data_IF_316198529094
#
_entry.id   IF_316198529094
#
_cell.length_a   1.000
_cell.length_b   1.000
_cell.length_c   1.000
_cell.angle_alpha   90.00
_cell.angle_beta   90.00
_cell.angle_gamma   90.00
#
_symmetry.space_group_name_H-M   'P 1'
#
loop_
_entity.id
_entity.type
_entity.pdbx_description
1 polymer ?
#
# COMPACT_ATOMS: atom_id res chain seq x y z
N UNK A 1 11.97 -0.18 14.08
CA UNK A 1 11.09 -0.66 12.95
C UNK A 1 10.84 0.88 12.04
N UNK A 2 9.63 1.61 13.08
CA UNK A 2 9.10 2.78 12.74
C UNK A 2 9.94 3.94 11.26
N UNK A 3 11.13 3.93 12.35
CA UNK A 3 11.70 5.13 11.48
C UNK A 3 12.48 4.47 10.11
N UNK A 4 12.81 3.16 10.51
CA UNK A 4 13.73 2.51 9.40
C UNK A 4 13.09 2.84 8.33
N UNK A 5 11.75 2.29 8.33
CA UNK A 5 10.83 1.90 7.05
C UNK A 5 10.80 3.42 6.02
N UNK A 6 10.45 4.45 6.92
CA UNK A 6 10.46 5.47 5.90
C UNK A 6 11.52 6.38 6.12
N UNK A 7 12.63 6.13 6.43
CA UNK A 7 13.86 6.60 6.12
C UNK A 7 14.42 5.73 4.83
N UNK A 8 14.36 4.82 4.80
CA UNK A 8 14.99 4.05 4.23
C UNK A 8 13.92 3.58 2.52
N UNK A 9 12.60 4.15 2.84
CA UNK A 9 12.30 3.45 1.39
C UNK A 9 11.28 4.34 0.98
N UNK A 10 11.06 5.45 1.69
CA UNK A 10 10.13 6.68 1.45
C UNK A 10 8.95 6.50 1.56
N UNK A 11 8.41 5.25 2.33
CA UNK A 11 6.72 5.33 2.45
C UNK A 11 6.60 5.05 3.96
N UNK A 12 5.01 5.83 4.17
CA UNK A 12 4.79 5.69 5.31
C UNK A 12 4.02 4.36 5.88
N UNK A 13 3.66 3.94 6.93
CA UNK A 13 3.06 3.16 7.29
C UNK A 13 1.54 2.96 6.85
N UNK A 14 0.93 3.67 6.55
CA UNK A 14 -0.50 3.80 6.07
C UNK A 14 -0.49 3.41 4.49
N UNK A 15 0.87 3.95 3.80
CA UNK A 15 0.88 3.77 2.15
C UNK A 15 1.39 1.67 2.45
N UNK A 16 2.32 1.57 3.18
CA UNK A 16 2.99 0.14 3.82
C UNK A 16 1.70 -0.58 3.60
N UNK A 17 0.38 -0.46 4.43
CA UNK A 17 -0.69 -1.43 5.05
C UNK A 17 -1.75 -1.37 4.10
N UNK A 18 -1.73 0.00 3.04
CA UNK A 18 -2.62 -0.24 1.56
C UNK A 18 -1.72 -1.01 0.82
N UNK A 19 -0.72 -0.93 0.31
CA UNK A 19 0.19 -1.79 -0.24
C UNK A 19 0.10 -3.86 -0.10
N UNK A 20 0.27 -3.99 1.47
CA UNK A 20 0.51 -5.16 1.83
C UNK A 20 -0.97 -5.72 1.68
N UNK A 21 -2.12 -4.97 1.94
CA UNK A 21 -3.77 -5.20 1.80
C UNK A 21 -4.29 -5.68 0.30
N UNK A 22 -3.07 -5.22 -0.51
CA UNK A 22 -3.59 -5.14 -2.06
C UNK A 22 -2.89 -6.63 -2.56
N UNK A 23 -1.45 -6.66 -1.89
CA UNK A 23 -0.43 -7.59 -2.11
C UNK A 23 -1.21 -9.17 -1.92
N UNK A 24 -1.93 -8.79 -0.53
CA UNK A 24 -2.50 -10.19 -0.01
C UNK A 24 -4.15 -11.08 -0.55
N UNK A 25 -4.77 -9.79 -1.14
CA UNK A 25 -5.68 -10.15 -1.36
C UNK A 25 -6.04 -10.50 -3.27
N UNK A 26 -4.76 -9.88 -3.85
CA UNK A 26 -4.76 -10.33 -4.88
C UNK A 26 -5.79 -10.32 -6.30
N UNK A 27 -6.47 -9.65 -6.02
CA UNK A 27 -7.60 -9.08 -7.27
C UNK A 27 -7.30 -8.03 -8.04
N UNK A 28 -7.74 -7.47 -9.07
CA UNK A 28 -7.56 -6.55 -9.92
C UNK A 28 -8.22 -4.95 -9.86
N UNK A 29 -9.25 -5.21 -9.08
CA UNK A 29 -10.26 -4.13 -8.17
C UNK A 29 -10.35 -3.74 -7.18
N UNK A 30 -9.97 -3.12 -6.24
CA UNK A 30 -10.39 -3.04 -5.22
C UNK A 30 -11.26 -1.72 -4.78
N UNK A 31 -12.40 -1.42 -4.37
CA UNK A 31 -13.45 -0.27 -3.52
C UNK A 31 -12.33 0.40 -2.10
N UNK A 32 -12.31 1.66 -2.47
CA UNK A 32 -11.52 2.37 -1.69
C UNK A 32 -12.28 2.64 -0.12
N UNK A 33 -13.23 2.23 -0.11
CA UNK A 33 -13.71 2.08 0.93
C UNK A 33 -13.70 0.76 1.96
N UNK A 34 -13.69 -0.65 1.18
CA UNK A 34 -13.43 -1.84 1.71
C UNK A 34 -11.99 -1.55 2.08
N UNK A 35 -10.92 -0.93 1.39
CA UNK A 35 -9.60 -1.03 2.23
C UNK A 35 -9.46 -0.15 3.70
N UNK A 36 -10.43 1.33 3.37
CA UNK A 36 -10.54 2.02 4.40
C UNK A 36 -11.27 1.46 5.80
N UNK A 37 -12.15 0.45 5.66
CA UNK A 37 -13.28 -0.63 6.54
C UNK A 37 -12.46 -1.58 7.23
N UNK A 38 -11.34 -2.22 6.71
CA UNK A 38 -10.08 -3.41 6.73
C UNK A 38 -9.19 -2.44 7.68
N UNK A 39 -8.50 -1.45 7.22
CA UNK A 39 -7.61 -0.89 7.74
C UNK A 39 -7.32 0.01 9.24
N UNK A 40 -7.20 -0.09 10.32
CA UNK A 40 -7.75 0.54 11.49
C UNK A 40 -7.21 1.78 11.16
N UNK A 41 -7.09 2.91 10.55
CA UNK A 41 -6.69 3.97 10.34
C UNK A 41 -8.06 4.67 9.96
N UNK A 42 -7.33 6.18 9.96
CA UNK A 42 -8.46 7.26 10.03
C UNK A 42 -8.89 7.15 8.37
N UNK A 43 -9.91 7.56 8.12
CA UNK A 43 -10.08 7.75 6.82
C UNK A 43 -9.10 9.20 6.01
N UNK A 44 -8.94 9.84 6.13
CA UNK A 44 -7.74 10.99 5.65
C UNK A 44 -6.86 10.83 5.92
N UNK A 45 -6.07 9.57 6.18
CA UNK A 45 -5.02 8.96 6.52
C UNK A 45 -4.83 8.03 4.96
N UNK A 46 -5.55 6.82 4.79
CA UNK A 46 -5.81 6.12 3.82
C UNK A 46 -6.30 7.13 2.74
N UNK A 47 -7.11 7.79 2.09
CA UNK A 47 -7.17 8.84 1.54
C UNK A 47 -5.83 9.34 0.51
N UNK A 48 -5.44 9.92 1.65
CA UNK A 48 -3.67 10.68 1.40
C UNK A 48 -2.76 9.47 1.13
N UNK A 49 -2.58 8.32 1.69
CA UNK A 49 -1.54 6.95 1.34
C UNK A 49 -2.24 6.76 -0.45
N UNK A 50 -3.55 5.96 0.01
CA UNK A 50 -4.12 5.98 -1.73
C UNK A 50 -3.53 6.89 -2.89
N UNK A 51 -3.81 8.65 -2.40
CA UNK A 51 -3.22 9.72 -3.61
C UNK A 51 -1.81 9.34 -3.65
N UNK A 52 -1.05 9.23 -3.00
CA UNK A 52 0.61 9.17 -3.20
C UNK A 52 0.63 8.53 -3.67
N UNK A 53 0.54 7.06 -3.37
CA UNK A 53 0.35 5.36 -3.97
C UNK A 53 0.26 5.43 -5.67
N UNK A 54 -1.16 6.04 -5.86
CA UNK A 54 -1.04 6.42 -7.43
C UNK A 54 -0.41 7.14 -8.28
N UNK A 55 -0.01 8.31 -7.02
CA UNK A 55 0.99 9.56 -7.96
C UNK A 55 2.32 8.66 -8.32
N UNK A 56 3.23 7.66 -7.54
CA UNK A 56 3.99 6.96 -7.54
C UNK A 56 4.01 5.76 -8.38
N UNK A 57 2.55 5.54 -9.20
CA UNK A 57 2.26 4.57 -10.28
C UNK A 57 2.47 3.09 -9.86
N UNK A 58 2.00 3.06 -8.13
CA UNK A 58 1.63 1.87 -7.87
C UNK A 58 0.70 0.62 -7.73
N UNK A 59 -0.11 2.13 -8.32
CA UNK A 59 -1.96 1.47 -9.18
C UNK A 59 -2.48 2.56 -9.30
N UNK A 60 -3.43 2.59 -10.24
CA UNK A 60 -4.41 3.10 -11.08
C UNK A 60 -5.45 3.66 -10.05
N UNK A 61 -6.15 4.76 -9.68
CA UNK A 61 -7.27 5.26 -9.11
C UNK A 61 -8.30 5.82 -10.28
N UNK A 62 -9.68 5.73 -9.98
CA UNK A 62 -10.58 6.11 -10.66
C UNK A 62 -11.90 6.31 -9.92
N UNK A 63 -12.91 6.63 -10.36
CA UNK A 63 -14.20 6.99 -9.72
C UNK A 63 -15.04 5.76 -10.78
N UNK A 64 -16.28 5.81 -10.33
CA UNK A 64 -16.89 4.61 -10.44
C UNK A 64 -17.61 5.50 -11.55
N UNK A 65 -18.28 4.69 -13.03
CA UNK A 65 -19.22 5.85 -14.31
C UNK A 65 -20.45 5.71 -13.90
N UNK A 66 -20.94 5.01 -12.72
CA UNK A 66 -22.35 4.44 -12.79
C UNK A 66 -22.43 5.33 -10.92
N UNK A 67 -21.31 5.39 -10.03
CA UNK A 67 -21.65 5.87 -8.68
C UNK A 67 -20.47 7.09 -8.22
N UNK A 68 -20.03 8.23 -8.71
CA UNK A 68 -18.84 8.81 -9.04
C UNK A 68 -18.30 9.08 -7.37
N UNK A 69 -19.22 8.63 -6.51
CA UNK A 69 -19.03 9.07 -4.99
C UNK A 69 -17.88 7.65 -4.51
N UNK A 70 -17.75 6.65 -5.69
CA UNK A 70 -17.20 5.42 -5.35
C UNK A 70 -15.91 5.52 -5.88
N UNK A 71 -14.39 4.98 -5.02
CA UNK A 71 -13.07 5.07 -5.63
C UNK A 71 -12.87 4.04 -5.69
N UNK A 72 -12.57 3.26 -7.31
CA UNK A 72 -11.70 1.89 -7.27
C UNK A 72 -10.32 2.39 -7.40
N UNK A 73 -9.66 1.13 -7.00
CA UNK A 73 -7.81 1.13 -7.54
C UNK A 73 -7.85 -0.34 -8.26
N UNK A 74 -7.37 -0.13 -9.40
CA UNK A 74 -6.85 -0.76 -10.25
C UNK A 74 -4.83 -1.07 -10.69
N UNK A 75 -5.26 -2.64 -10.09
CA UNK A 75 -3.77 -3.16 -10.33
C UNK A 75 -3.35 -3.86 -11.45
N UNK A 76 -2.40 -3.56 -12.29
CA UNK A 76 -2.19 -4.29 -13.62
C UNK A 76 -0.94 -4.77 -13.10
N UNK A 77 -0.58 -5.88 -13.66
CA UNK A 77 0.54 -7.24 -13.64
C UNK A 77 1.47 -6.38 -13.34
N UNK A 78 1.90 -5.48 -13.92
CA UNK A 78 3.73 -4.64 -13.86
C UNK A 78 3.51 -3.72 -12.55
N UNK A 79 2.26 -2.87 -11.73
CA UNK A 79 1.73 -2.14 -10.80
C UNK A 79 2.15 -3.33 -9.76
N UNK A 80 1.87 -4.48 -9.93
CA UNK A 80 1.90 -5.98 -9.14
C UNK A 80 3.18 -6.05 -8.85
N UNK A 81 3.49 -6.65 -9.80
CA UNK A 81 4.86 -6.72 -9.63
C UNK A 81 6.14 -5.68 -8.51
N UNK A 82 6.00 -4.56 -8.95
CA UNK A 82 6.52 -3.27 -8.57
C UNK A 82 5.85 -3.18 -7.06
N UNK A 83 4.54 -3.90 -6.35
CA UNK A 83 4.43 -3.88 -5.03
C UNK A 83 5.02 -4.95 -4.48
N UNK A 84 4.90 -5.94 -4.67
CA UNK A 84 5.61 -7.37 -4.27
C UNK A 84 7.20 -6.76 -4.39
N UNK A 85 7.81 -6.48 -5.00
CA UNK A 85 9.57 -6.02 -5.25
C UNK A 85 9.36 -5.10 -3.75
N UNK A 86 8.56 -4.64 -3.50
CA UNK A 86 9.01 -3.18 -2.35
C UNK A 86 8.65 -3.88 -1.36
N UNK A 87 7.67 -4.44 -1.40
CA UNK A 87 7.13 -5.85 0.60
C UNK A 87 8.02 -6.74 0.68
N UNK A 88 8.74 -7.24 -0.55
CA UNK A 88 9.86 -7.74 -0.21
C UNK A 88 11.37 -7.20 0.27
N UNK A 89 11.43 -6.40 -0.32
CA UNK A 89 12.84 -5.43 0.33
C UNK A 89 12.55 -5.26 1.76
N UNK A 90 11.47 -4.49 1.93
CA UNK A 90 10.89 -4.12 3.13
C UNK A 90 11.11 -5.29 4.54
N UNK A 91 10.33 -6.37 3.94
CA UNK A 91 10.09 -7.41 4.74
C UNK A 91 11.81 -8.38 5.14
N UNK A 92 12.55 -8.29 3.78
CA UNK A 92 14.41 -8.14 4.42
C UNK A 92 14.99 -7.56 5.45
N UNK A 93 14.49 -6.46 5.04
CA UNK A 93 15.02 -5.58 6.03
C UNK A 93 14.45 -5.31 7.80
N UNK A 94 13.27 -5.96 7.44
CA UNK A 94 12.95 -6.01 9.23
C UNK A 94 13.69 -7.02 9.17
N UNK A 95 13.89 -8.51 8.56
CA UNK A 95 14.60 -9.38 9.04
C UNK A 95 15.88 -9.39 9.85
N UNK A 96 16.17 -8.35 9.03
CA UNK A 96 18.05 -8.00 8.96
C UNK A 96 17.95 -6.86 10.37
N UNK A 97 16.74 -5.91 10.22
CA UNK A 97 17.03 -5.57 11.63
C UNK A 97 16.85 -6.38 12.68
N UNK A 98 15.72 -7.20 13.14
CA UNK A 98 15.69 -8.03 13.88
C UNK A 98 16.84 -9.18 14.56
N UNK A 99 17.89 -9.34 13.34
CA UNK A 99 18.90 -10.47 13.82
C UNK A 99 20.02 -9.49 14.00
N UNK A 100 20.39 -8.31 13.91
CA UNK A 100 20.87 -7.22 14.15
C UNK A 100 20.41 -7.06 16.04
N UNK A 101 19.64 -6.86 16.15
CA UNK A 101 19.07 -6.48 17.90
C UNK A 101 19.26 -7.35 18.85
N UNK A 102 19.34 -8.57 18.48
CA UNK A 102 19.84 -10.28 19.07
C UNK A 102 21.28 -10.26 19.11
N UNK A 103 21.88 -9.74 18.64
CA UNK A 103 23.68 -9.75 18.47
C UNK A 103 24.07 -8.66 20.08
#
# INVERSE_FOLDING_TARGET
LKGIIKKEFSISFEEFAVLTYISENKEEEYYLKDIINHLNYKQPQVVKAVKNLSQENYFNKKRNEHDERTVLILVDSKQRKKIDDLLKRVNNRITEANNENEV
#
